data_IF_088606033619
#
_entry.id   IF_088606033619
#
_cell.length_a   1.000
_cell.length_b   1.000
_cell.length_c   1.000
_cell.angle_alpha   90.00
_cell.angle_beta   90.00
_cell.angle_gamma   90.00
#
_symmetry.space_group_name_H-M   'P 1'
#
loop_
_entity.id
_entity.type
_entity.pdbx_description
1 polymer ?
#
# COMPACT_ATOMS: atom_id res chain seq x y z
N UNK A 1 -19.76 -13.76 -13.74
CA UNK A 1 -19.83 -12.62 -12.46
C UNK A 1 -19.18 -11.58 -13.88
N UNK A 2 -18.80 -10.78 -14.11
CA UNK A 2 -17.88 -9.72 -14.50
C UNK A 2 -17.79 -8.77 -13.55
N UNK A 3 -16.35 -8.74 -13.27
CA UNK A 3 -15.63 -7.93 -12.39
C UNK A 3 -15.92 -6.59 -12.81
N UNK A 4 -16.75 -5.84 -11.63
CA UNK A 4 -16.79 -4.55 -12.23
C UNK A 4 -15.26 -3.99 -12.08
N UNK A 5 -15.10 -3.79 -13.14
CA UNK A 5 -13.48 -2.59 -13.57
C UNK A 5 -13.97 -1.05 -12.55
N UNK A 6 -13.55 -1.07 -11.42
CA UNK A 6 -13.13 0.15 -10.75
C UNK A 6 -12.42 0.92 -11.87
N UNK A 7 -12.91 2.13 -12.00
CA UNK A 7 -12.91 3.29 -12.96
C UNK A 7 -11.90 4.06 -11.84
N UNK A 8 -10.56 4.79 -11.97
CA UNK A 8 -9.87 5.14 -11.13
C UNK A 8 -9.91 7.15 -11.98
N UNK A 9 -10.14 8.00 -10.90
CA UNK A 9 -9.88 9.45 -11.62
C UNK A 9 -9.05 10.10 -10.76
N UNK A 10 -8.17 10.54 -10.98
CA UNK A 10 -7.16 11.54 -10.37
C UNK A 10 -7.59 13.03 -10.11
N UNK A 11 -7.32 13.03 -8.60
CA UNK A 11 -7.37 13.90 -8.02
C UNK A 11 -6.53 14.67 -7.21
N UNK A 12 -6.63 15.76 -7.19
CA UNK A 12 -5.84 16.70 -6.86
C UNK A 12 -5.69 16.42 -4.93
N UNK A 13 -4.59 16.74 -4.51
CA UNK A 13 -4.41 15.63 -2.78
C UNK A 13 -5.11 16.83 -2.11
N UNK A 14 -5.06 18.22 -2.30
CA UNK A 14 -5.27 19.61 -1.78
C UNK A 14 -7.25 18.99 -1.36
N UNK A 15 -7.86 18.21 -2.59
CA UNK A 15 -9.09 18.03 -2.55
C UNK A 15 -9.50 17.05 -1.73
N UNK A 16 -8.73 16.31 -1.28
CA UNK A 16 -8.94 14.98 -0.60
C UNK A 16 -8.52 15.79 0.67
N UNK A 17 -7.36 16.24 1.40
CA UNK A 17 -6.91 16.90 2.45
C UNK A 17 -8.33 17.73 3.06
N UNK A 18 -9.58 18.59 1.91
CA UNK A 18 -10.44 19.57 2.30
C UNK A 18 -11.27 18.55 3.09
N UNK A 19 -11.60 17.28 1.72
CA UNK A 19 -12.45 16.22 2.53
C UNK A 19 -12.56 15.61 3.88
N UNK A 20 -11.17 15.66 3.86
CA UNK A 20 -11.34 15.02 5.40
C UNK A 20 -11.03 15.73 6.22
N UNK A 21 -10.70 16.99 6.24
CA UNK A 21 -11.02 17.79 7.06
C UNK A 21 -12.25 18.29 7.12
N UNK A 22 -13.23 18.47 6.27
CA UNK A 22 -14.80 18.76 6.36
C UNK A 22 -15.54 17.68 7.19
N UNK A 23 -15.10 16.41 6.77
CA UNK A 23 -15.62 15.06 7.52
C UNK A 23 -15.58 15.15 8.77
N UNK A 24 -14.01 15.58 9.36
CA UNK A 24 -13.80 15.79 11.02
C UNK A 24 -14.76 16.67 11.43
N UNK A 25 -14.64 18.15 10.92
CA UNK A 25 -15.57 18.85 11.12
C UNK A 25 -16.99 18.39 11.60
N UNK A 26 -17.65 17.56 10.59
CA UNK A 26 -18.88 17.33 10.60
C UNK A 26 -19.08 16.14 11.94
N UNK A 27 -18.48 15.49 11.96
CA UNK A 27 -18.26 14.41 13.18
C UNK A 27 -17.97 14.81 14.41
N UNK A 28 -17.50 16.60 14.48
CA UNK A 28 -16.72 16.91 16.13
C UNK A 28 -18.03 17.80 16.71
N UNK A 29 -18.93 18.30 15.38
CA UNK A 29 -19.82 19.57 15.15
C UNK A 29 -21.38 19.15 15.62
N UNK A 30 -21.00 17.91 14.72
CA UNK A 30 -22.81 17.05 14.87
C UNK A 30 -23.30 16.76 16.12
N UNK A 31 -24.73 16.72 16.78
CA UNK A 31 -25.30 16.42 17.92
C UNK A 31 -25.55 14.81 17.65
N UNK A 32 -26.05 14.66 16.42
CA UNK A 32 -26.86 13.16 15.86
C UNK A 32 -25.95 12.24 15.96
N UNK A 33 -25.87 11.32 16.58
CA UNK A 33 -24.97 9.94 16.39
C UNK A 33 -25.06 8.88 15.24
N UNK A 34 -26.08 8.68 14.67
CA UNK A 34 -26.50 8.71 13.35
C UNK A 34 -25.22 9.54 12.43
N UNK A 35 -25.21 10.89 12.51
CA UNK A 35 -24.13 11.79 11.24
C UNK A 35 -23.02 11.78 11.18
N UNK A 36 -22.68 11.31 12.89
CA UNK A 36 -20.98 11.46 13.46
C UNK A 36 -20.95 9.57 12.84
N UNK A 37 -21.50 8.77 12.69
CA UNK A 37 -20.74 7.49 12.26
C UNK A 37 -21.04 7.35 11.12
N UNK A 38 -21.92 8.21 10.08
CA UNK A 38 -21.62 8.16 8.53
C UNK A 38 -20.29 9.01 8.34
N UNK A 39 -20.27 10.37 9.35
CA UNK A 39 -18.72 10.79 8.44
C UNK A 39 -17.87 9.73 9.57
N UNK A 40 -17.74 8.97 10.12
CA UNK A 40 -16.65 7.90 10.67
C UNK A 40 -16.20 7.02 9.62
N UNK A 41 -17.20 6.68 8.64
CA UNK A 41 -17.46 5.62 7.65
C UNK A 41 -16.90 5.91 6.31
N UNK A 42 -17.28 7.03 5.82
CA UNK A 42 -16.42 8.16 4.81
C UNK A 42 -14.81 8.29 5.25
N UNK A 43 -14.56 8.34 6.58
CA UNK A 43 -13.45 8.91 6.67
C UNK A 43 -12.72 7.52 6.97
N UNK A 44 -13.01 6.00 7.23
CA UNK A 44 -12.44 4.78 7.01
C UNK A 44 -12.42 4.35 5.71
N UNK A 45 -13.53 4.94 4.91
CA UNK A 45 -12.96 4.62 3.76
C UNK A 45 -12.10 5.28 2.52
N UNK A 46 -12.27 6.52 2.69
CA UNK A 46 -10.84 7.04 2.36
C UNK A 46 -9.55 7.16 2.67
N UNK A 47 -9.25 6.52 4.17
CA UNK A 47 -8.06 6.13 5.02
C UNK A 47 -7.88 4.63 4.20
N UNK A 48 -9.14 4.06 4.21
CA UNK A 48 -8.69 2.52 3.64
C UNK A 48 -8.34 2.49 1.94
N UNK A 49 -8.55 3.49 0.82
CA UNK A 49 -8.27 3.34 -0.12
C UNK A 49 -6.48 4.18 -0.20
N UNK A 50 -6.61 5.84 0.42
CA UNK A 50 -5.04 6.36 0.62
C UNK A 50 -4.38 4.97 1.00
N UNK A 51 -4.55 4.63 2.13
CA UNK A 51 -3.79 3.62 2.79
C UNK A 51 -3.53 2.19 1.72
N UNK A 52 -4.06 1.74 0.67
CA UNK A 52 -4.05 0.67 -0.26
C UNK A 52 -3.55 1.05 -1.15
N UNK A 53 -3.28 2.87 -1.54
CA UNK A 53 -2.23 3.59 -2.51
C UNK A 53 -1.21 3.71 -2.03
N UNK A 54 -0.89 3.78 -0.32
CA UNK A 54 0.34 4.42 0.15
C UNK A 54 1.18 3.48 1.45
N UNK A 55 0.82 1.99 1.14
CA UNK A 55 1.95 0.94 1.33
C UNK A 55 3.08 1.00 0.91
N UNK A 56 3.91 0.69 2.25
CA UNK A 56 5.62 1.86 2.08
C UNK A 56 6.13 0.59 1.44
N UNK A 57 7.12 0.94 0.65
CA UNK A 57 8.34 0.03 -0.36
C UNK A 57 8.19 -0.86 1.07
N UNK A 58 8.69 -0.89 2.20
CA UNK A 58 9.12 -1.56 3.12
C UNK A 58 8.27 -2.74 3.34
N UNK A 59 6.42 -1.93 3.84
CA UNK A 59 5.53 -3.57 3.70
C UNK A 59 5.73 -3.91 2.44
N UNK A 60 5.73 -3.69 1.51
CA UNK A 60 5.43 -4.16 0.05
C UNK A 60 6.61 -5.74 0.03
N UNK A 61 7.75 -5.36 0.26
CA UNK A 61 8.98 -6.39 0.31
C UNK A 61 8.55 -7.15 2.00
N UNK A 62 7.96 -6.65 2.68
CA UNK A 62 7.55 -7.93 4.12
C UNK A 62 6.70 -8.48 3.56
N UNK A 63 5.58 -8.00 2.64
CA UNK A 63 4.28 -8.83 2.35
C UNK A 63 5.15 -9.82 1.11
N UNK A 64 5.96 -9.41 0.36
CA UNK A 64 6.46 -10.41 -0.53
C UNK A 64 7.51 -11.76 0.13
N UNK A 65 7.97 -11.21 0.87
CA UNK A 65 8.50 -12.30 1.91
C UNK A 65 7.57 -13.04 2.37
N UNK A 66 6.62 -12.99 2.73
CA UNK A 66 5.29 -13.53 3.51
C UNK A 66 5.13 -14.60 2.70
N UNK A 67 4.77 -14.81 1.06
CA UNK A 67 4.78 -15.01 -0.14
C UNK A 67 5.55 -16.38 -0.39
N UNK A 68 6.87 -15.26 -0.56
CA UNK A 68 7.83 -16.26 -0.59
C UNK A 68 8.39 -17.40 0.18
N UNK A 69 8.35 -17.37 1.20
CA UNK A 69 8.73 -17.93 2.73
C UNK A 69 9.28 -19.51 2.29
N UNK A 70 8.00 -19.70 1.68
CA UNK A 70 7.98 -21.44 1.49
C UNK A 70 7.99 -21.50 -0.03
N UNK A 71 7.69 -21.22 -0.81
CA UNK A 71 7.58 -21.19 -2.51
C UNK A 71 9.01 -21.20 -2.98
N UNK A 72 9.50 -19.94 -2.61
CA UNK A 72 10.95 -19.54 -3.27
C UNK A 72 11.87 -18.77 -1.93
N UNK A 73 12.52 -19.66 -1.19
CA UNK A 73 13.61 -19.71 -0.05
C UNK A 73 14.73 -18.45 -0.42
N UNK A 74 15.01 -18.43 -1.80
CA UNK A 74 16.09 -17.77 -2.59
C UNK A 74 15.40 -16.50 -2.92
N UNK A 75 14.89 -15.87 -2.91
CA UNK A 75 14.28 -14.95 -3.27
C UNK A 75 13.16 -14.19 -1.98
N UNK A 76 13.17 -15.29 -1.31
CA UNK A 76 13.02 -14.65 0.22
C UNK A 76 14.23 -14.08 1.33
N UNK A 77 15.05 -15.03 0.86
CA UNK A 77 16.39 -14.19 1.51
C UNK A 77 16.93 -12.82 0.67
N UNK A 78 16.71 -12.77 -0.69
CA UNK A 78 17.23 -11.85 -1.34
C UNK A 78 16.28 -10.39 -1.11
N UNK A 79 15.04 -11.01 -0.74
CA UNK A 79 14.05 -9.56 -0.37
C UNK A 79 14.21 -9.27 1.20
N UNK A 80 14.63 -10.12 1.97
CA UNK A 80 15.25 -9.64 3.70
C UNK A 80 15.94 -8.65 3.39
N UNK A 81 17.05 -9.28 2.34
CA UNK A 81 18.67 -8.39 2.33
C UNK A 81 18.18 -7.26 2.07
N UNK A 82 17.12 -6.98 0.61
CA UNK A 82 16.49 -5.62 0.35
C UNK A 82 15.81 -4.80 1.43
N UNK A 83 15.11 -5.36 2.13
CA UNK A 83 14.58 -4.93 3.24
C UNK A 83 15.34 -4.07 4.64
N UNK A 84 16.74 -5.06 4.86
CA UNK A 84 17.32 -4.58 5.77
C UNK A 84 18.27 -3.14 5.33
N UNK A 85 18.79 -3.32 4.02
CA UNK A 85 19.28 -2.23 3.41
C UNK A 85 18.69 -1.31 3.48
N UNK A 86 17.04 -0.90 3.26
CA UNK A 86 16.31 0.18 3.16
C UNK A 86 16.21 0.68 4.68
N UNK A 87 15.75 -0.76 5.75
CA UNK A 87 15.53 -0.04 7.19
C UNK A 87 17.10 0.45 7.87
N UNK A 88 18.28 0.08 7.02
CA UNK A 88 19.49 0.66 7.63
C UNK A 88 19.44 2.26 7.46
N UNK A 89 19.21 2.53 5.78
CA UNK A 89 19.56 3.80 5.15
C UNK A 89 20.71 3.65 4.55
N UNK A 90 21.25 2.61 4.63
CA UNK A 90 22.14 1.79 3.02
C UNK A 90 21.75 2.14 2.15
N UNK A 91 20.81 1.82 1.06
CA UNK A 91 20.05 2.46 0.21
C UNK A 91 19.24 3.57 0.03
N UNK A 92 18.83 4.76 -1.11
CA UNK A 92 17.49 5.10 -0.70
C UNK A 92 16.23 4.00 -1.36
N UNK A 93 15.03 4.75 -1.08
CA UNK A 93 14.06 4.17 -1.40
C UNK A 93 13.59 4.34 -2.86
N UNK A 94 13.75 5.42 -3.65
CA UNK A 94 14.20 4.31 -5.19
C UNK A 94 15.06 3.67 -5.46
N UNK A 95 16.15 3.68 -5.25
CA UNK A 95 16.89 2.28 -5.31
C UNK A 95 16.24 0.75 -4.78
N UNK A 96 15.77 0.90 -3.69
CA UNK A 96 15.17 0.01 -3.04
C UNK A 96 14.05 -0.62 -4.01
N UNK A 97 13.15 0.46 -4.59
CA UNK A 97 12.49 0.10 -5.38
C UNK A 97 12.61 -0.48 -6.66
N UNK A 98 13.63 -0.20 -7.31
CA UNK A 98 14.15 -0.60 -8.78
C UNK A 98 14.77 -2.16 -8.37
N UNK A 99 15.38 -2.15 -7.44
CA UNK A 99 16.29 -3.53 -6.84
C UNK A 99 14.51 -4.55 -6.89
N UNK A 100 13.65 -3.91 -6.09
CA UNK A 100 12.45 -4.87 -5.77
C UNK A 100 11.67 -5.54 -6.92
N UNK A 101 11.39 -4.45 -7.95
CA UNK A 101 11.31 -4.66 -8.90
C UNK A 101 11.81 -5.04 -9.69
N UNK A 102 12.88 -5.39 -10.33
CA UNK A 102 13.52 -6.32 -10.38
C UNK A 102 13.85 -7.99 -10.51
N UNK A 103 13.97 -8.03 -8.45
CA UNK A 103 13.15 -9.23 -7.90
C UNK A 103 12.21 -9.79 -8.24
N UNK A 104 11.52 -9.29 -8.55
CA UNK A 104 9.81 -10.19 -8.28
C UNK A 104 9.58 -9.86 -10.10
N UNK A 105 10.04 -9.26 -10.99
CA UNK A 105 9.99 -9.55 -12.43
C UNK A 105 10.72 -10.81 -12.68
N UNK A 106 11.87 -11.02 -12.30
CA UNK A 106 12.25 -12.37 -12.30
C UNK A 106 11.97 -14.02 -12.82
N UNK A 107 11.14 -13.89 -12.06
CA UNK A 107 9.98 -15.29 -12.30
C UNK A 107 8.79 -15.35 -13.40
N UNK A 108 8.72 -16.91 -13.88
CA UNK A 108 9.73 -17.65 -13.81
C UNK A 108 10.16 -18.36 -15.48
N UNK A 109 11.69 -18.03 -15.97
CA UNK A 109 12.34 -18.25 -16.62
C UNK A 109 13.68 -19.56 -15.96
N UNK A 110 13.53 -20.59 -15.64
CA UNK A 110 14.43 -21.96 -15.61
C UNK A 110 14.30 -22.65 -14.38
N UNK A 111 13.51 -23.79 -14.58
CA UNK A 111 12.93 -24.56 -13.81
C UNK A 111 12.59 -25.58 -14.99
N UNK A 112 13.73 -25.57 -16.66
CA UNK A 112 14.04 -26.68 -17.30
C UNK A 112 15.31 -26.77 -17.55
N UNK A 113 16.02 -27.84 -16.29
CA UNK A 113 16.06 -29.32 -17.11
C UNK A 113 16.42 -30.14 -15.65
#
# INVERSE_FOLDING_TARGET
MESEKSEKILIDRKCIDMLISGLKDIKMTSVEKSIKKEADKMLNLLKEELDRGNISLKEKILEKMRETKSADPGLNATLYILYRNLDSGQISEEKALELFNMYVKIEPYDRTI
#
